data_IF_888727451822
#
_entry.id   IF_888727451822
#
_cell.length_a   1.000
_cell.length_b   1.000
_cell.length_c   1.000
_cell.angle_alpha   90.00
_cell.angle_beta   90.00
_cell.angle_gamma   90.00
#
_symmetry.space_group_name_H-M   'P 1'
#
loop_
_entity.id
_entity.type
_entity.pdbx_description
1 polymer ?
#
# COMPACT_ATOMS: atom_id res chain seq x y z
N UNK A 1 -2.90 -20.62 30.44
CA UNK A 1 -4.21 -20.34 29.63
C UNK A 1 -3.54 -18.83 28.89
N UNK A 2 -3.47 -18.89 27.53
CA UNK A 2 -2.63 -18.16 26.68
C UNK A 2 -4.03 -16.78 26.24
N UNK A 3 -3.71 -15.65 26.67
CA UNK A 3 -5.12 -14.88 26.55
C UNK A 3 -5.20 -14.65 24.85
N UNK A 4 -6.45 -14.84 24.31
CA UNK A 4 -6.99 -14.81 23.43
C UNK A 4 -6.64 -13.49 22.65
N UNK A 5 -5.75 -13.14 21.77
CA UNK A 5 -5.32 -11.63 21.44
C UNK A 5 -6.81 -11.51 20.86
N UNK A 6 -7.42 -10.44 21.27
CA UNK A 6 -8.19 -9.62 20.10
C UNK A 6 -8.12 -9.69 19.00
N UNK A 7 -9.19 -10.52 18.07
CA UNK A 7 -8.86 -10.23 16.69
C UNK A 7 -8.74 -8.17 16.09
N UNK A 8 -7.96 -8.04 15.59
CA UNK A 8 -7.49 -6.68 15.16
C UNK A 8 -8.95 -6.66 14.45
N UNK A 9 -9.67 -5.53 14.46
CA UNK A 9 -10.38 -5.31 13.68
C UNK A 9 -10.07 -4.76 12.48
N UNK A 10 -10.73 -4.26 11.46
CA UNK A 10 -10.75 -3.99 10.19
C UNK A 10 -11.10 -2.33 10.18
N UNK A 11 -11.50 -1.94 11.41
CA UNK A 11 -12.10 -0.54 11.74
C UNK A 11 -10.92 0.03 12.63
N UNK A 12 -9.85 -0.96 13.11
CA UNK A 12 -8.67 -0.01 13.86
C UNK A 12 -7.38 -0.16 12.53
N UNK A 13 -7.47 -0.26 11.44
CA UNK A 13 -6.38 -0.23 10.75
C UNK A 13 -6.03 0.93 9.75
N UNK A 14 -6.69 2.30 9.83
CA UNK A 14 -6.05 3.53 9.47
C UNK A 14 -5.33 4.02 10.43
N UNK A 15 -4.02 4.41 9.85
CA UNK A 15 -3.01 5.45 10.80
C UNK A 15 -2.60 6.57 10.01
N UNK A 16 -3.47 7.81 11.08
CA UNK A 16 -2.82 9.17 10.64
C UNK A 16 -1.83 9.94 11.29
N UNK A 17 -0.14 9.75 10.73
CA UNK A 17 1.17 10.13 11.87
C UNK A 17 0.70 11.25 11.40
N UNK A 18 0.53 12.25 11.65
CA UNK A 18 1.51 14.14 11.88
C UNK A 18 2.54 13.83 11.10
N UNK A 19 2.27 15.23 9.85
CA UNK A 19 4.01 15.07 9.04
C UNK A 19 5.08 16.06 9.64
N UNK A 20 6.12 14.99 9.73
CA UNK A 20 6.56 16.31 10.75
C UNK A 20 8.50 15.62 10.05
N UNK A 21 9.63 16.14 10.17
CA UNK A 21 10.64 16.00 9.80
C UNK A 21 11.32 14.56 10.65
N UNK A 22 12.09 13.97 9.95
CA UNK A 22 12.63 12.72 10.62
C UNK A 22 11.78 11.57 10.21
N UNK A 23 12.11 10.16 10.78
CA UNK A 23 11.45 9.20 10.94
C UNK A 23 10.42 8.74 11.52
N UNK A 24 9.66 8.59 11.32
CA UNK A 24 7.97 8.46 12.05
C UNK A 24 7.62 6.88 11.74
N UNK A 25 7.08 6.28 12.59
CA UNK A 25 6.47 4.63 12.62
C UNK A 25 5.09 4.81 11.75
N UNK A 26 4.57 4.57 10.78
CA UNK A 26 3.45 4.35 10.74
C UNK A 26 3.00 3.22 11.57
N UNK A 27 3.36 2.02 11.20
CA UNK A 27 2.85 0.26 11.40
C UNK A 27 4.08 -0.37 11.59
N UNK A 28 4.21 -1.18 12.62
CA UNK A 28 5.09 -1.84 13.79
C UNK A 28 4.52 -3.55 13.48
N UNK A 29 5.48 -4.10 13.07
CA UNK A 29 5.67 -5.34 12.89
C UNK A 29 5.07 -6.54 14.34
N UNK A 30 4.48 -6.52 14.65
CA UNK A 30 4.06 -7.41 16.12
C UNK A 30 3.03 -6.54 16.86
N UNK A 31 2.64 -5.34 16.53
CA UNK A 31 1.88 -4.65 17.11
C UNK A 31 0.76 -3.83 16.16
N UNK A 32 -0.79 -3.52 16.55
CA UNK A 32 -1.51 -2.50 16.13
C UNK A 32 -1.99 -3.58 14.62
N UNK A 33 -2.21 -4.86 14.57
CA UNK A 33 -2.99 -5.94 13.69
C UNK A 33 -1.63 -6.22 12.73
N UNK A 34 -0.46 -5.76 12.70
CA UNK A 34 0.92 -5.88 11.56
C UNK A 34 1.24 -7.03 12.01
N UNK A 35 1.29 -8.24 11.15
CA UNK A 35 2.24 -9.73 11.29
C UNK A 35 3.50 -9.31 10.40
N UNK A 36 3.44 -8.83 9.17
CA UNK A 36 5.00 -9.16 8.12
C UNK A 36 5.45 -7.72 8.29
N UNK A 37 4.83 -6.80 8.29
CA UNK A 37 5.08 -5.58 7.74
C UNK A 37 5.79 -3.90 8.90
N UNK A 38 6.46 -3.87 8.79
CA UNK A 38 7.11 -2.42 9.42
C UNK A 38 6.97 -1.23 8.64
N UNK A 39 6.08 -0.55 8.72
CA UNK A 39 5.96 0.95 7.82
C UNK A 39 6.44 2.52 8.32
N UNK A 40 7.57 2.81 7.84
CA UNK A 40 7.83 4.47 8.32
C UNK A 40 7.74 5.09 7.38
N UNK A 41 7.50 6.78 7.69
CA UNK A 41 7.73 7.91 6.91
C UNK A 41 9.05 8.22 7.14
N UNK A 42 9.65 8.77 6.22
CA UNK A 42 10.93 9.62 6.34
C UNK A 42 10.91 10.71 5.66
N UNK A 43 10.81 12.15 6.23
CA UNK A 43 11.02 13.69 5.69
C UNK A 43 12.46 14.10 5.81
N UNK A 44 13.10 14.08 4.92
CA UNK A 44 14.35 15.10 5.65
C UNK A 44 14.63 16.69 4.91
N UNK A 45 14.83 18.08 5.55
CA UNK A 45 15.12 18.79 4.95
C UNK A 45 16.77 18.75 4.53
N UNK A 46 16.21 19.61 3.47
CA UNK A 46 17.61 19.77 2.49
C UNK A 46 19.10 19.54 3.00
N UNK A 47 19.98 18.56 3.02
CA UNK A 47 21.58 18.55 3.66
C UNK A 47 21.06 17.37 4.91
N UNK A 48 20.28 16.95 5.25
CA UNK A 48 19.99 16.12 6.18
C UNK A 48 20.36 14.63 5.80
N UNK A 49 20.33 13.68 6.60
CA UNK A 49 20.88 12.46 6.37
C UNK A 49 20.16 11.70 7.95
N UNK A 50 19.45 10.38 7.14
CA UNK A 50 19.31 9.37 8.40
C UNK A 50 19.76 8.04 8.06
N UNK A 51 20.28 7.48 9.43
CA UNK A 51 20.73 5.82 8.99
C UNK A 51 19.84 4.92 9.64
N UNK A 52 19.51 3.82 8.61
CA UNK A 52 18.65 2.85 9.25
C UNK A 52 19.29 1.78 9.22
N UNK A 53 19.44 0.50 10.23
CA UNK A 53 19.72 -0.58 10.37
C UNK A 53 18.67 -1.42 11.15
N UNK A 54 18.33 -2.65 10.73
CA UNK A 54 17.54 -3.53 11.01
C UNK A 54 17.83 -5.08 10.43
N UNK A 55 18.75 -5.60 11.14
CA UNK A 55 19.62 -6.55 10.95
C UNK A 55 18.76 -7.96 10.85
N UNK A 56 17.11 -7.93 11.07
CA UNK A 56 16.26 -9.11 11.15
C UNK A 56 15.43 -8.54 9.48
N UNK A 57 15.06 -7.82 9.11
CA UNK A 57 14.35 -6.98 8.35
C UNK A 57 14.99 -7.00 7.28
N UNK A 58 14.35 -7.45 5.94
CA UNK A 58 14.22 -6.79 4.12
C UNK A 58 13.50 -5.53 4.47
N UNK A 59 14.62 -4.74 3.88
CA UNK A 59 14.34 -2.98 3.85
C UNK A 59 14.11 -2.78 2.66
N UNK A 60 13.00 -2.38 2.07
CA UNK A 60 12.67 -1.30 0.98
C UNK A 60 12.77 0.36 1.28
N UNK A 61 13.17 1.02 0.02
CA UNK A 61 13.21 2.52 0.51
C UNK A 61 12.18 2.94 -1.10
N UNK A 62 11.33 3.73 -0.78
CA UNK A 62 10.87 4.72 -2.25
C UNK A 62 11.06 5.92 -1.75
N UNK A 63 11.69 6.34 -2.46
CA UNK A 63 11.47 7.86 -2.68
C UNK A 63 10.43 8.62 -3.41
N UNK A 64 9.62 9.45 -2.47
CA UNK A 64 8.27 9.89 -3.19
C UNK A 64 8.81 11.20 -3.66
N UNK A 65 9.18 12.13 -3.21
CA UNK A 65 9.24 13.24 -3.63
C UNK A 65 10.88 13.98 -3.47
N UNK A 66 11.54 14.65 -4.61
CA UNK A 66 12.68 15.41 -4.10
C UNK A 66 14.26 14.63 -4.40
N UNK A 67 15.26 14.99 -4.19
CA UNK A 67 16.95 14.03 -4.84
C UNK A 67 17.56 14.14 -3.72
N UNK A 68 18.25 13.02 -3.40
CA UNK A 68 19.20 13.03 -2.95
C UNK A 68 20.41 11.49 -2.91
N UNK A 69 21.29 11.14 -2.13
CA UNK A 69 21.98 9.80 -2.05
C UNK A 69 21.73 9.08 -1.19
N UNK A 70 20.96 7.45 -1.76
CA UNK A 70 20.80 6.66 -0.89
C UNK A 70 22.17 5.76 -1.03
N UNK A 71 22.26 5.14 0.42
CA UNK A 71 23.85 3.80 0.88
C UNK A 71 23.16 2.89 1.17
N UNK A 72 23.34 1.37 1.01
CA UNK A 72 23.64 0.18 1.36
C UNK A 72 24.40 -0.52 1.19
N UNK A 73 25.20 -0.74 2.56
CA UNK A 73 26.05 -1.11 2.41
C UNK A 73 27.45 -0.49 2.03
N UNK A 74 28.19 -1.35 1.31
CA UNK A 74 29.11 -0.31 0.01
C UNK A 74 28.52 -0.17 -0.63
N UNK A 75 27.83 0.20 -1.06
CA UNK A 75 26.93 0.96 -2.63
C UNK A 75 26.57 2.57 -2.15
N UNK A 76 26.52 3.03 -2.87
CA UNK A 76 25.94 4.33 -3.07
C UNK A 76 25.48 4.79 -4.60
N UNK A 77 24.36 5.67 -4.34
CA UNK A 77 23.85 5.91 -5.55
C UNK A 77 22.91 7.18 -5.46
N UNK A 78 22.83 8.23 -6.68
CA UNK A 78 21.68 9.21 -6.60
C UNK A 78 20.81 9.23 -6.80
N UNK A 79 19.72 9.69 -6.01
CA UNK A 79 18.02 9.26 -6.30
C UNK A 79 17.49 10.15 -6.39
N UNK A 80 16.06 10.47 -7.28
CA UNK A 80 15.35 11.76 -7.90
C UNK A 80 14.09 11.43 -8.16
N UNK A 81 13.18 11.75 -7.64
CA UNK A 81 11.79 11.97 -7.83
C UNK A 81 11.02 13.66 -7.88
N UNK A 82 10.26 13.66 -9.13
CA UNK A 82 9.54 14.78 -9.15
C UNK A 82 8.57 15.07 -8.50
N UNK A 83 7.99 14.15 -7.76
CA UNK A 83 6.68 13.85 -7.24
C UNK A 83 5.99 12.32 -7.42
N UNK A 84 5.40 12.17 -6.74
CA UNK A 84 4.56 10.28 -7.54
C UNK A 84 3.38 10.66 -8.61
N UNK A 85 3.13 11.91 -8.75
CA UNK A 85 2.11 11.82 -9.47
C UNK A 85 2.85 12.76 -10.94
N UNK A 86 4.50 12.45 -11.29
CA UNK A 86 5.15 12.76 -12.31
C UNK A 86 5.40 11.71 -13.55
N UNK A 87 5.43 10.58 -12.68
CA UNK A 87 6.23 9.37 -13.64
C UNK A 87 4.89 8.39 -14.47
N UNK A 88 5.65 7.87 -15.32
CA UNK A 88 4.92 7.29 -15.90
C UNK A 88 4.81 5.54 -15.45
N UNK A 89 3.61 4.81 -15.64
CA UNK A 89 3.32 3.98 -15.14
C UNK A 89 2.87 2.82 -16.15
N UNK A 90 2.75 1.59 -15.91
CA UNK A 90 1.65 0.28 -16.55
C UNK A 90 0.51 0.71 -16.75
N UNK A 91 -0.85 0.64 -17.64
CA UNK A 91 -2.05 0.60 -17.73
C UNK A 91 -2.68 -0.59 -17.34
N UNK A 92 -3.45 -0.53 -16.25
CA UNK A 92 -4.09 -1.91 -15.69
C UNK A 92 -5.85 -1.51 -15.63
N UNK A 93 -6.65 -1.95 -16.06
CA UNK A 93 -8.19 -2.19 -15.69
C UNK A 93 -8.49 -1.62 -17.18
N UNK A 94 -10.18 -1.00 -16.84
CA UNK A 94 -10.80 -0.16 -18.13
C UNK A 94 -11.97 0.53 -17.60
N UNK A 95 -12.23 1.31 -18.46
CA UNK A 95 -13.44 2.31 -18.03
C UNK A 95 -13.34 2.96 -16.34
N UNK A 96 -13.80 3.07 -15.37
CA UNK A 96 -13.67 3.65 -14.62
C UNK A 96 -12.97 2.70 -13.54
N UNK A 97 -12.40 1.66 -13.88
CA UNK A 97 -11.43 0.97 -12.76
C UNK A 97 -9.88 0.94 -13.45
N UNK A 98 -10.09 1.70 -14.60
CA UNK A 98 -8.26 1.98 -15.46
C UNK A 98 -8.13 2.95 -14.41
N UNK A 99 -6.34 2.83 -14.16
CA UNK A 99 -5.36 3.16 -13.56
C UNK A 99 -4.33 2.77 -14.05
N UNK A 100 -3.03 3.95 -13.38
CA UNK A 100 -1.85 3.22 -13.74
C UNK A 100 -1.06 2.44 -12.75
N UNK A 101 -0.13 1.45 -12.91
CA UNK A 101 0.59 0.55 -11.69
C UNK A 101 2.10 0.43 -12.24
N UNK A 102 2.95 0.81 -11.43
CA UNK A 102 4.37 0.57 -11.27
C UNK A 102 4.71 -0.69 -10.17
N UNK A 103 5.27 -1.53 -10.57
CA UNK A 103 5.40 -3.18 -10.30
C UNK A 103 7.06 -2.99 -9.77
N UNK A 104 7.34 -2.24 -8.84
CA UNK A 104 8.52 -1.67 -8.29
C UNK A 104 9.75 -2.87 -7.83
N UNK A 105 9.09 -3.84 -7.00
CA UNK A 105 10.32 -4.66 -6.21
C UNK A 105 9.17 -6.22 -6.59
N UNK A 106 8.21 -6.50 -7.55
CA UNK A 106 7.20 -7.14 -7.54
C UNK A 106 7.93 -9.02 -8.02
N UNK A 107 8.23 -9.20 -8.60
CA UNK A 107 9.51 -9.69 -9.26
C UNK A 107 10.85 -9.91 -9.28
N UNK A 108 11.49 -8.75 -8.73
CA UNK A 108 12.67 -8.57 -8.13
C UNK A 108 13.37 -9.30 -7.92
N UNK A 109 14.95 -10.03 -7.78
CA UNK A 109 15.33 -11.17 -7.16
C UNK A 109 15.97 -11.20 -6.27
N UNK A 110 16.10 -9.75 -5.81
CA UNK A 110 17.26 -9.46 -4.79
C UNK A 110 15.70 -9.01 -3.28
N UNK A 111 15.26 -9.25 -3.70
CA UNK A 111 13.77 -8.80 -2.48
C UNK A 111 13.03 -10.76 -1.99
N UNK A 112 12.93 -10.86 -1.26
CA UNK A 112 13.32 -12.45 -0.12
C UNK A 112 11.83 -12.26 0.03
N UNK A 113 10.58 -11.32 0.86
CA UNK A 113 9.66 -11.64 1.17
C UNK A 113 8.22 -10.46 0.78
N UNK A 114 9.33 -8.96 0.50
CA UNK A 114 8.51 -8.07 0.01
C UNK A 114 8.24 -7.98 -0.73
N UNK A 115 6.81 -7.42 -1.38
CA UNK A 115 6.93 -7.17 -3.12
C UNK A 115 6.25 -5.73 -2.64
N UNK A 116 6.92 -4.77 -3.57
CA UNK A 116 6.32 -3.26 -3.73
C UNK A 116 5.70 -2.60 -5.07
N UNK A 117 4.69 -1.62 -4.92
CA UNK A 117 4.39 -1.18 -6.10
C UNK A 117 3.63 -0.14 -5.53
N UNK A 118 3.31 0.45 -6.90
CA UNK A 118 2.60 2.11 -6.92
C UNK A 118 1.54 1.67 -7.88
N UNK A 119 0.14 2.66 -7.24
CA UNK A 119 -0.76 2.57 -8.56
C UNK A 119 -1.47 4.30 -8.30
N UNK A 120 -1.75 4.58 -9.18
CA UNK A 120 -2.53 6.03 -9.74
C UNK A 120 -3.85 5.83 -10.54
N UNK A 121 -4.11 6.36 -9.31
CA UNK A 121 -5.99 6.45 -9.66
C UNK A 121 -6.13 7.62 -9.90
N UNK A 122 -7.24 8.26 -11.84
CA UNK A 122 -7.53 8.95 -12.27
C UNK A 122 -8.82 9.77 -10.99
N UNK A 123 -9.62 10.51 -11.00
CA UNK A 123 -10.40 11.11 -10.81
C UNK A 123 -11.47 10.59 -10.65
N UNK A 124 -12.22 9.95 -9.81
CA UNK A 124 -13.56 9.26 -9.86
C UNK A 124 -13.41 8.22 -9.90
N UNK A 125 -11.83 7.77 -10.27
CA UNK A 125 -12.02 6.19 -10.85
C UNK A 125 -11.39 5.19 -9.44
N UNK A 126 -12.22 4.06 -9.65
CA UNK A 126 -11.94 2.66 -8.68
C UNK A 126 -10.51 1.94 -9.11
N UNK A 127 -10.01 1.59 -8.19
CA UNK A 127 -8.97 0.51 -8.34
C UNK A 127 -8.92 -0.59 -6.69
N UNK A 128 -7.72 -1.06 -7.01
CA UNK A 128 -8.04 -2.79 -6.55
C UNK A 128 -9.05 -3.49 -6.57
N UNK A 129 -9.81 -3.28 -8.43
CA UNK A 129 -11.04 -3.58 -8.33
C UNK A 129 -11.09 -4.67 -9.56
N UNK A 130 -12.13 -5.89 -9.88
CA UNK A 130 -12.41 -6.29 -8.99
C UNK A 130 -12.11 -6.49 -7.39
N UNK A 131 -12.55 -6.21 -6.57
CA UNK A 131 -12.69 -6.72 -5.09
C UNK A 131 -11.80 -7.78 -5.39
N UNK A 132 -10.58 -8.23 -4.55
CA UNK A 132 -9.75 -9.15 -4.21
C UNK A 132 -9.06 -8.98 -2.58
N UNK A 133 -8.69 -9.95 -2.45
CA UNK A 133 -7.89 -10.46 -1.19
C UNK A 133 -6.91 -11.46 -1.02
N UNK A 134 -5.95 -11.48 0.00
CA UNK A 134 -4.83 -12.49 -0.22
C UNK A 134 -4.59 -13.33 1.08
N UNK A 135 -6.17 -14.02 1.98
CA UNK A 135 -6.30 -14.11 2.90
C UNK A 135 -6.03 -15.81 3.28
N UNK A 136 -5.51 -16.29 2.19
CA UNK A 136 -5.78 -17.65 2.52
C UNK A 136 -6.67 -18.70 2.80
N UNK A 137 -7.60 -18.07 1.88
CA UNK A 137 -9.08 -18.89 2.16
C UNK A 137 -9.84 -19.79 0.95
N UNK A 138 -8.88 -19.27 -0.32
CA UNK A 138 -9.21 -19.83 -1.51
C UNK A 138 -8.08 -19.99 -3.03
N UNK A 139 -6.82 -20.82 -2.02
CA UNK A 139 -5.34 -21.06 -2.67
C UNK A 139 -4.46 -19.83 -3.10
N UNK A 140 -4.92 -18.75 -2.64
CA UNK A 140 -3.95 -17.78 -2.68
C UNK A 140 -3.44 -17.26 -1.68
N UNK A 141 -2.16 -17.12 -1.42
CA UNK A 141 -1.63 -16.96 -0.14
C UNK A 141 -1.91 -15.65 0.75
N UNK A 142 -1.78 -16.27 2.01
CA UNK A 142 -1.54 -14.95 3.07
C UNK A 142 -0.46 -14.19 2.90
N UNK A 143 -0.68 -13.12 2.57
CA UNK A 143 -0.42 -11.74 2.43
C UNK A 143 -1.13 -10.71 3.29
N UNK A 144 -0.37 -9.88 3.98
CA UNK A 144 -0.46 -8.83 5.16
C UNK A 144 0.22 -7.28 3.44
N UNK A 145 -0.91 -6.85 3.61
CA UNK A 145 -0.63 -5.49 2.33
C UNK A 145 -0.60 -4.24 3.33
N UNK A 146 -0.74 -2.85 2.87
CA UNK A 146 -0.30 -1.49 3.77
C UNK A 146 -0.25 -0.85 1.98
N UNK A 147 -0.98 0.23 2.36
CA UNK A 147 -1.22 1.07 1.43
C UNK A 147 -1.02 2.59 2.01
N UNK A 148 0.14 3.29 1.61
CA UNK A 148 0.21 4.73 1.72
C UNK A 148 -0.25 5.41 1.06
N UNK A 149 -0.85 6.45 1.13
CA UNK A 149 -1.83 7.26 0.60
C UNK A 149 -1.06 8.70 0.31
N UNK A 150 -1.03 9.16 -0.95
CA UNK A 150 -1.04 10.84 -1.53
C UNK A 150 -2.42 11.28 -2.29
N UNK A 151 -2.37 12.33 -2.00
CA UNK A 151 -3.70 12.84 -2.73
C UNK A 151 -3.49 13.94 -3.47
N UNK A 152 -4.04 14.33 -4.70
CA UNK A 152 -3.70 15.33 -5.32
C UNK A 152 -5.24 16.17 -5.97
N UNK A 153 -5.30 17.60 -5.51
CA UNK A 153 -5.02 18.62 -4.48
C UNK A 153 -4.87 17.53 -2.88
N UNK A 154 -3.69 18.04 -2.83
CA UNK A 154 -3.59 17.73 -1.37
C UNK A 154 -4.97 17.73 -0.07
N UNK A 155 -5.26 18.56 -0.37
CA UNK A 155 -6.63 18.77 0.64
C UNK A 155 -7.98 17.72 0.83
N UNK A 156 -7.49 17.33 -0.32
CA UNK A 156 -8.37 16.30 -0.99
C UNK A 156 -8.34 14.96 -0.19
N UNK A 157 -9.79 13.79 -0.12
CA UNK A 157 -9.64 12.50 0.38
C UNK A 157 -9.39 11.22 -0.77
N UNK A 158 -9.63 9.96 -0.49
CA UNK A 158 -10.00 9.22 -0.74
C UNK A 158 -10.87 8.38 0.20
N UNK A 159 -11.36 6.62 -0.36
CA UNK A 159 -12.37 5.47 0.65
C UNK A 159 -11.00 4.63 -0.03
N UNK A 160 -10.80 4.20 1.68
CA UNK A 160 -10.42 2.27 1.14
C UNK A 160 -11.34 2.03 1.94
N UNK A 161 -12.12 0.82 1.37
CA UNK A 161 -13.02 0.58 1.42
C UNK A 161 -12.59 -1.01 1.83
N UNK A 162 -12.92 -1.52 3.41
CA UNK A 162 -12.13 -3.20 3.15
C UNK A 162 -13.63 -4.02 3.64
N UNK A 163 -13.71 -5.34 3.41
CA UNK A 163 -14.90 -6.35 3.95
C UNK A 163 -14.46 -7.54 3.88
N UNK A 164 -15.10 -7.78 4.31
CA UNK A 164 -14.55 -9.65 4.33
C UNK A 164 -15.99 -10.36 3.85
N UNK A 165 -15.87 -11.63 3.15
CA UNK A 165 -17.55 -12.74 3.29
C UNK A 165 -17.84 -13.09 4.47
N UNK A 166 -17.30 -12.70 6.02
CA UNK A 166 -17.68 -12.78 7.00
C UNK A 166 -19.11 -11.83 7.25
N UNK A 167 -19.21 -10.86 6.34
CA UNK A 167 -19.78 -9.92 6.82
C UNK A 167 -19.64 -8.52 7.66
N UNK A 168 -18.33 -8.45 7.96
CA UNK A 168 -17.29 -7.55 8.32
C UNK A 168 -17.08 -6.24 7.57
N UNK A 169 -17.28 -5.06 7.66
CA UNK A 169 -16.91 -4.11 6.73
C UNK A 169 -16.72 -3.20 6.93
N UNK A 170 -16.01 -2.43 6.54
CA UNK A 170 -15.51 -0.71 7.32
C UNK A 170 -15.19 -0.09 5.60
N UNK A 171 -14.79 1.91 5.89
CA UNK A 171 -14.62 2.41 4.93
C UNK A 171 -13.90 3.30 5.53
N UNK A 172 -12.90 3.89 5.29
CA UNK A 172 -11.72 4.79 5.89
C UNK A 172 -11.74 5.71 5.02
N UNK A 173 -12.32 7.15 5.58
CA UNK A 173 -11.45 8.39 4.31
C UNK A 173 -10.46 8.54 4.84
N UNK A 174 -9.35 8.37 3.47
CA UNK A 174 -8.30 8.39 3.76
C UNK A 174 -7.96 9.66 3.15
N UNK A 175 -6.30 10.23 4.08
CA UNK A 175 -5.81 11.87 3.50
C UNK A 175 -4.67 11.51 2.86
N UNK A 176 -4.00 13.03 2.10
CA UNK A 176 -2.75 13.26 2.19
C UNK A 176 -1.92 12.48 3.04
N UNK A 177 -1.25 11.29 3.01
CA UNK A 177 -0.09 11.11 3.84
C UNK A 177 -0.72 9.86 5.01
N UNK A 178 -2.27 9.69 5.02
CA UNK A 178 -2.48 8.32 5.79
C UNK A 178 -1.71 7.12 6.01
N UNK A 179 -1.94 5.89 6.18
CA UNK A 179 -1.86 4.92 5.95
C UNK A 179 -2.54 3.41 6.16
N UNK A 180 -2.89 3.05 5.35
CA UNK A 180 -4.21 1.62 6.29
C UNK A 180 -3.53 0.30 5.57
N UNK A 181 -3.31 -0.46 6.93
CA UNK A 181 -3.02 -1.88 6.60
C UNK A 181 -4.38 -2.69 6.54
N UNK A 182 -3.79 -3.71 5.54
CA UNK A 182 -5.30 -4.57 5.11
C UNK A 182 -4.84 -6.14 5.56
N UNK A 183 -5.08 -6.80 6.60
CA UNK A 183 -4.49 -7.61 7.29
C UNK A 183 -5.40 -8.78 6.34
N UNK A 184 -6.56 -9.03 6.08
CA UNK A 184 -7.27 -9.46 5.41
C UNK A 184 -8.33 -9.24 4.57
N UNK A 185 -9.37 -10.29 3.76
CA UNK A 185 -10.53 -9.62 3.15
C UNK A 185 -10.33 -8.39 2.26
N UNK A 186 -11.18 -8.51 1.57
CA UNK A 186 -11.03 -7.66 -0.01
C UNK A 186 -11.44 -5.92 0.27
N UNK A 187 -10.20 -5.57 -0.65
CA UNK A 187 -9.83 -4.23 -0.06
C UNK A 187 -9.73 -3.36 -1.44
N UNK A 188 -11.22 -2.67 -1.73
CA UNK A 188 -11.41 -1.97 -2.98
C UNK A 188 -10.96 -0.54 -2.58
N UNK A 189 -10.46 0.38 -3.66
CA UNK A 189 -10.10 1.86 -3.52
C UNK A 189 -10.97 2.44 -4.31
N UNK A 190 -11.43 3.65 -3.96
CA UNK A 190 -12.19 4.71 -4.31
C UNK A 190 -11.82 5.86 -4.44
N UNK A 191 -11.65 6.67 -5.53
CA UNK A 191 -10.96 8.36 -6.03
C UNK A 191 -12.32 9.18 -6.05
N UNK A 192 -12.63 9.96 -5.38
CA UNK A 192 -13.73 11.20 -5.38
C UNK A 192 -13.35 11.64 -6.39
N UNK A 193 -14.24 12.08 -7.19
CA UNK A 193 -14.38 13.44 -8.75
C UNK A 193 -13.22 14.01 -8.48
N UNK A 194 -12.62 14.46 -9.20
CA UNK A 194 -11.36 15.53 -8.87
C UNK A 194 -10.03 15.50 -8.11
N UNK A 195 -10.40 14.52 -7.60
CA UNK A 195 -9.12 14.25 -6.68
C UNK A 195 -8.11 12.92 -7.49
N UNK A 196 -6.95 12.97 -7.42
CA UNK A 196 -6.24 12.37 -7.99
C UNK A 196 -5.38 11.54 -6.77
N UNK A 197 -5.28 10.00 -7.18
CA UNK A 197 -5.41 9.08 -5.54
C UNK A 197 -4.17 8.04 -5.79
N UNK A 198 -3.43 8.06 -5.42
CA UNK A 198 -1.75 7.79 -4.89
C UNK A 198 -2.31 6.66 -4.16
N UNK A 199 -1.67 5.69 -4.49
CA UNK A 199 -1.17 4.68 -3.17
C UNK A 199 -0.31 4.15 -3.26
N UNK A 200 1.53 3.92 -2.41
CA UNK A 200 2.58 3.08 -2.13
C UNK A 200 1.65 1.85 -1.77
N UNK A 201 1.99 0.63 -1.97
CA UNK A 201 1.62 -0.36 -1.56
C UNK A 201 2.82 -1.30 -1.54
N UNK A 202 2.53 -1.85 0.03
CA UNK A 202 3.95 -3.30 0.49
C UNK A 202 2.86 -4.13 0.72
N UNK A 203 2.90 -5.68 0.50
CA UNK A 203 2.80 -6.50 0.55
C UNK A 203 3.74 -7.89 0.83
N UNK A 204 3.75 -8.58 2.15
CA UNK A 204 4.73 -9.24 2.38
C UNK A 204 3.58 -10.94 3.22
N UNK A 205 4.09 -12.17 2.89
CA UNK A 205 3.60 -12.97 3.70
C UNK A 205 4.91 -14.27 3.96
N UNK A 206 4.75 -15.48 4.25
CA UNK A 206 5.34 -16.60 4.26
C UNK A 206 5.82 -16.84 2.54
N UNK A 207 4.88 -16.65 2.21
CA UNK A 207 5.35 -17.40 0.32
C UNK A 207 5.53 -15.93 0.02
N UNK A 208 6.21 -15.46 -0.80
CA UNK A 208 6.24 -14.83 -1.71
C UNK A 208 6.03 -14.65 -3.09
N UNK A 209 4.62 -14.76 -3.08
CA UNK A 209 3.97 -14.89 -4.61
C UNK A 209 2.54 -14.23 -4.66
N UNK A 210 3.01 -13.33 -5.37
CA UNK A 210 1.58 -11.97 -5.76
C UNK A 210 0.92 -12.76 -6.36
N UNK A 211 -0.52 -13.46 -5.43
CA UNK A 211 -1.55 -14.04 -6.05
C UNK A 211 -3.12 -13.69 -4.94
N UNK A 212 -3.87 -13.30 -5.89
CA UNK A 212 -5.26 -12.75 -6.01
C UNK A 212 -6.58 -13.84 -5.92
N UNK A 213 -7.40 -13.36 -4.64
CA UNK A 213 -8.49 -14.04 -5.03
C UNK A 213 -9.50 -13.04 -5.48
N UNK A 214 -10.48 -12.51 -6.75
CA UNK A 214 -11.08 -11.57 -6.71
C UNK A 214 -12.64 -12.04 -6.10
N UNK A 215 -13.55 -11.45 -5.45
CA UNK A 215 -14.88 -11.37 -5.20
C UNK A 215 -15.91 -11.94 -6.14
N UNK A 216 -16.58 -13.52 -6.11
CA UNK A 216 -16.66 -14.05 -7.11
C UNK A 216 -18.03 -13.46 -7.42
N UNK A 217 -19.53 -12.35 -6.31
CA UNK A 217 -19.82 -11.74 -6.95
C UNK A 217 -19.43 -10.95 -7.70
N UNK A 218 -18.44 -9.98 -7.81
CA UNK A 218 -17.82 -9.13 -8.55
C UNK A 218 -17.21 -9.41 -9.95
N UNK A 219 -16.94 -10.77 -10.03
CA UNK A 219 -16.31 -11.43 -11.50
C UNK A 219 -17.15 -11.13 -12.66
N UNK A 220 -18.06 -10.65 -12.72
CA UNK A 220 -19.16 -10.51 -13.73
C UNK A 220 -18.30 -9.48 -14.82
N UNK A 221 -18.12 -8.10 -13.60
CA UNK A 221 -17.28 -6.94 -14.33
C UNK A 221 -16.45 -7.17 -15.56
N UNK A 222 -15.57 -8.57 -15.71
CA UNK A 222 -15.04 -8.83 -16.70
C UNK A 222 -15.61 -9.28 -17.70
N UNK A 223 -16.49 -9.55 -18.09
CA UNK A 223 -17.75 -9.59 -18.85
C UNK A 223 -17.99 -8.53 -19.67
N UNK A 224 -18.41 -7.55 -18.83
CA UNK A 224 -18.84 -6.08 -19.03
C UNK A 224 -18.17 -5.65 -20.49
N UNK A 225 -18.57 -5.59 -21.26
CA UNK A 225 -17.59 -4.80 -22.37
C UNK A 225 -18.29 -3.18 -22.04
N UNK A 226 -17.20 -2.44 -21.48
CA UNK A 226 -17.55 -0.95 -21.73
C UNK A 226 -17.31 -0.66 -23.26
#
# INVERSE_FOLDING_TARGET
MIPSRSAHMLTDTLHRVPRADGRQLLVKRGADGSRELTAWRLHLPAGATDDYVAPKEETIVVLQDGRGTFAAGDHSWTVGRSGVFSDRANARGRGNYARDVHDIFVTDPHARRLMVGETFNPPGNWSSYPPHKHDGKNGEPILEEIYYYRVDPPQGFGHQMQYSAGGECVTHVVRDGDAVLLPYGYHPVSAPPGYRLYYLWAIAGAERRLALYEDPAHTWIHRVQS
#
